data_IF_056576647758
#
_entry.id   IF_056576647758
#
_cell.length_a   1.000
_cell.length_b   1.000
_cell.length_c   1.000
_cell.angle_alpha   90.00
_cell.angle_beta   90.00
_cell.angle_gamma   90.00
#
_symmetry.space_group_name_H-M   'P 1'
#
loop_
_entity.id
_entity.type
_entity.pdbx_description
1 polymer ?
#
# COMPACT_ATOMS: atom_id res chain seq x y z
N UNK A 1 16.00 8.44 31.58
CA UNK A 1 15.13 8.80 31.14
C UNK A 1 14.79 8.47 29.50
N UNK A 2 13.76 7.14 29.47
CA UNK A 2 13.69 7.17 28.09
C UNK A 2 13.18 8.17 26.73
N UNK A 3 14.08 8.44 26.14
CA UNK A 3 13.65 9.52 24.84
C UNK A 3 12.00 9.23 24.41
N UNK A 4 11.20 9.37 24.49
CA UNK A 4 10.00 9.23 24.08
C UNK A 4 9.44 9.82 22.56
N UNK A 5 9.87 9.23 21.66
CA UNK A 5 9.06 9.59 20.00
C UNK A 5 8.36 10.01 19.94
N UNK A 6 7.51 11.28 19.96
CA UNK A 6 6.55 12.28 19.33
C UNK A 6 6.31 11.39 18.39
N UNK A 7 5.26 10.74 18.04
CA UNK A 7 4.67 10.52 16.99
C UNK A 7 2.82 9.74 17.05
N UNK A 8 2.27 9.74 15.63
CA UNK A 8 0.91 8.90 15.85
C UNK A 8 0.61 7.75 16.48
N UNK A 9 1.23 7.77 17.92
CA UNK A 9 1.24 5.90 18.48
C UNK A 9 0.12 6.20 19.07
N UNK A 10 -0.74 5.50 19.18
CA UNK A 10 -2.37 5.56 19.91
C UNK A 10 -1.26 4.80 21.34
N UNK A 11 -0.33 4.41 21.48
CA UNK A 11 0.16 3.85 22.44
C UNK A 11 1.57 4.13 22.42
N UNK A 12 1.72 4.16 24.21
CA UNK A 12 3.37 4.13 24.26
C UNK A 12 4.53 3.24 23.73
N UNK A 13 5.68 3.54 23.28
CA UNK A 13 6.69 2.65 22.55
C UNK A 13 7.27 2.08 23.71
N UNK A 14 7.18 0.67 23.19
CA UNK A 14 7.82 -0.67 23.59
C UNK A 14 6.44 -1.17 24.39
N UNK A 15 4.77 -0.33 24.09
CA UNK A 15 3.71 -0.96 25.24
C UNK A 15 4.10 -2.47 25.33
N UNK A 16 3.82 -3.32 24.24
CA UNK A 16 3.71 -4.60 24.29
C UNK A 16 5.03 -5.14 25.51
N UNK A 17 6.22 -4.72 25.66
CA UNK A 17 7.29 -5.11 26.21
C UNK A 17 6.75 -5.13 27.81
N UNK A 18 6.11 -3.82 27.89
CA UNK A 18 5.46 -3.44 29.06
C UNK A 18 4.11 -4.46 30.03
N UNK A 19 3.43 -4.91 29.13
CA UNK A 19 2.14 -5.50 29.15
C UNK A 19 2.60 -7.30 30.52
N UNK A 20 1.82 -7.64 31.50
CA UNK A 20 2.07 -8.74 32.12
C UNK A 20 1.82 -10.53 30.77
N UNK A 21 2.16 -10.66 31.26
CA UNK A 21 2.06 -12.20 30.06
C UNK A 21 1.62 -13.30 31.70
N UNK A 22 0.95 -12.80 32.69
CA UNK A 22 0.81 -14.13 33.61
C UNK A 22 -0.51 -14.65 33.55
N UNK A 23 -0.87 -16.10 33.37
CA UNK A 23 -2.05 -16.84 33.14
C UNK A 23 -2.81 -16.02 33.62
N UNK A 24 -3.25 -14.92 34.51
CA UNK A 24 -4.43 -14.23 34.96
C UNK A 24 -4.48 -12.95 34.44
N UNK A 25 -3.81 -12.51 33.91
CA UNK A 25 -3.37 -11.17 32.62
C UNK A 25 -4.05 -11.84 31.44
N UNK A 26 -3.41 -12.70 31.02
CA UNK A 26 -4.16 -13.27 29.37
C UNK A 26 -5.17 -13.23 29.73
N UNK A 27 -6.06 -14.49 30.74
CA UNK A 27 -7.42 -14.59 30.93
C UNK A 27 -8.21 -13.39 30.70
N UNK A 28 -7.37 -12.42 31.67
CA UNK A 28 -8.03 -11.08 31.46
C UNK A 28 -8.20 -10.13 29.72
N UNK A 29 -7.20 -10.57 29.41
CA UNK A 29 -7.66 -10.12 27.59
C UNK A 29 -8.40 -10.57 27.14
N UNK A 30 -8.33 -11.83 26.91
CA UNK A 30 -9.26 -12.69 26.09
C UNK A 30 -10.44 -12.51 26.67
N UNK A 31 -11.00 -12.03 27.89
CA UNK A 31 -12.42 -11.61 28.35
C UNK A 31 -12.47 -10.44 27.75
N UNK A 32 -11.70 -9.18 27.75
CA UNK A 32 -12.03 -7.94 27.27
C UNK A 32 -11.98 -8.57 25.68
N UNK A 33 -11.66 -9.26 25.35
CA UNK A 33 -11.20 -9.24 23.95
C UNK A 33 -9.61 -8.66 23.09
N UNK A 34 -9.02 -8.07 23.78
CA UNK A 34 -7.51 -7.46 23.74
C UNK A 34 -6.59 -8.60 23.77
N UNK A 35 -6.95 -9.22 23.84
CA UNK A 35 -5.39 -10.38 22.97
C UNK A 35 -4.29 -10.19 22.59
N UNK A 36 -4.75 -9.42 21.34
CA UNK A 36 -3.97 -8.81 20.50
C UNK A 36 -2.78 -7.62 20.85
N UNK A 37 -3.28 -7.09 22.25
CA UNK A 37 -1.59 -6.57 22.72
C UNK A 37 -0.72 -7.29 23.54
N UNK A 38 -0.59 -8.61 23.68
CA UNK A 38 0.12 -9.13 23.64
C UNK A 38 0.47 -10.20 22.47
N UNK A 39 0.11 -10.49 21.60
CA UNK A 39 0.86 -10.95 20.36
C UNK A 39 1.87 -10.36 19.73
N UNK A 40 2.68 -11.21 19.55
CA UNK A 40 3.93 -10.39 18.63
C UNK A 40 3.85 -10.47 17.39
N UNK A 41 3.23 -11.40 16.70
CA UNK A 41 2.65 -11.65 15.37
C UNK A 41 1.74 -10.19 14.91
N UNK A 42 1.20 -9.96 15.61
CA UNK A 42 0.25 -8.58 15.55
C UNK A 42 1.04 -7.51 15.62
N UNK A 43 2.44 -7.27 15.43
CA UNK A 43 3.56 -5.90 15.24
C UNK A 43 3.60 -5.58 14.05
N UNK A 44 3.28 -4.72 13.80
CA UNK A 44 3.34 -4.11 12.55
C UNK A 44 4.68 -3.50 12.10
N UNK A 45 5.80 -3.77 13.38
CA UNK A 45 6.91 -3.67 12.59
C UNK A 45 7.91 -4.65 12.57
N UNK A 46 7.51 -5.87 13.21
CA UNK A 46 7.53 -6.89 12.87
C UNK A 46 7.36 -7.87 11.68
N UNK A 47 5.90 -7.04 11.24
CA UNK A 47 5.58 -7.86 10.33
C UNK A 47 6.14 -7.40 8.86
N UNK A 48 6.47 -5.72 8.99
CA UNK A 48 7.10 -4.67 7.71
C UNK A 48 8.51 -5.21 7.95
N UNK A 49 9.21 -5.34 9.03
CA UNK A 49 10.55 -6.02 9.33
C UNK A 49 11.04 -7.29 8.27
N UNK A 50 10.20 -8.30 8.44
CA UNK A 50 9.88 -9.64 7.98
C UNK A 50 9.55 -9.85 6.57
N UNK A 51 8.82 -9.05 6.01
CA UNK A 51 8.60 -8.58 4.82
C UNK A 51 9.90 -7.92 3.69
N UNK A 52 10.64 -7.39 4.39
CA UNK A 52 11.73 -6.38 3.55
C UNK A 52 13.32 -7.42 3.90
N UNK A 53 13.31 -8.00 4.97
CA UNK A 53 14.18 -9.27 4.90
C UNK A 53 13.96 -10.41 4.09
N UNK A 54 12.40 -10.55 3.52
CA UNK A 54 12.36 -11.42 2.65
C UNK A 54 12.26 -10.93 0.63
N UNK A 55 12.52 -10.14 0.83
CA UNK A 55 12.09 -9.27 -0.81
C UNK A 55 14.12 -8.79 -0.43
N UNK A 56 14.69 -8.61 0.30
CA UNK A 56 16.67 -7.70 0.41
C UNK A 56 17.37 -8.66 -0.85
N UNK A 57 16.79 -9.45 -1.22
CA UNK A 57 17.48 -10.49 -2.05
C UNK A 57 16.62 -10.59 -3.43
N UNK A 58 16.01 -10.09 -3.86
CA UNK A 58 14.61 -10.22 -4.58
C UNK A 58 14.80 -8.49 -5.62
N UNK A 59 16.23 -8.67 -6.27
CA UNK A 59 16.26 -7.58 -7.32
C UNK A 59 15.01 -6.87 -7.93
N UNK A 60 14.38 -6.26 -8.06
CA UNK A 60 12.95 -5.59 -8.76
C UNK A 60 14.07 -5.73 -10.36
N UNK A 61 13.16 -6.36 -11.19
CA UNK A 61 14.28 -6.26 -12.48
C UNK A 61 13.92 -5.11 -13.21
N UNK A 62 15.43 -4.82 -13.20
CA UNK A 62 15.78 -3.43 -14.16
C UNK A 62 14.44 -3.03 -15.32
N UNK A 63 14.16 -1.71 -15.70
CA UNK A 63 13.59 -1.04 -16.36
C UNK A 63 13.41 -1.85 -18.18
N UNK A 64 14.88 -2.29 -18.07
CA UNK A 64 15.37 -2.91 -19.76
C UNK A 64 14.71 -4.02 -19.91
N UNK A 65 14.82 -5.03 -18.87
CA UNK A 65 14.89 -6.81 -18.56
C UNK A 65 13.03 -6.52 -18.56
N UNK A 66 12.46 -5.51 -18.10
CA UNK A 66 11.11 -5.39 -18.26
C UNK A 66 10.44 -4.74 -19.39
N UNK A 67 10.88 -4.25 -20.28
CA UNK A 67 10.64 -3.68 -21.50
C UNK A 67 10.61 -5.32 -22.36
N UNK A 68 12.06 -5.51 -22.27
CA UNK A 68 12.52 -6.64 -23.64
C UNK A 68 11.69 -7.84 -23.36
N UNK A 69 11.57 -8.24 -22.25
CA UNK A 69 10.23 -9.18 -22.01
C UNK A 69 9.20 -9.22 -22.74
N UNK A 70 8.52 -7.87 -22.03
CA UNK A 70 7.04 -7.37 -22.89
C UNK A 70 7.31 -7.51 -24.50
N UNK A 71 8.23 -6.81 -24.93
CA UNK A 71 8.69 -6.87 -26.30
C UNK A 71 8.26 -8.43 -26.67
N UNK A 72 9.44 -9.09 -26.15
CA UNK A 72 9.13 -10.60 -26.45
C UNK A 72 8.14 -11.33 -26.82
N UNK A 73 7.29 -10.98 -25.88
CA UNK A 73 5.85 -11.71 -25.02
C UNK A 73 4.84 -11.14 -25.98
N UNK A 74 4.77 -9.83 -26.41
CA UNK A 74 3.53 -9.46 -26.98
C UNK A 74 3.64 -8.36 -28.24
N UNK A 75 5.17 -8.57 -28.53
CA UNK A 75 5.62 -7.29 -29.62
C UNK A 75 5.48 -6.07 -29.39
N UNK A 76 6.53 -5.44 -29.98
CA UNK A 76 6.81 -3.95 -29.81
C UNK A 76 5.81 -2.61 -29.70
N UNK A 77 4.66 -3.02 -30.72
CA UNK A 77 4.08 -2.04 -30.32
C UNK A 77 2.52 -2.00 -29.56
N UNK A 78 2.36 -4.09 -29.21
CA UNK A 78 1.87 -3.97 -27.56
C UNK A 78 2.51 -3.66 -26.44
N UNK A 79 3.82 -3.99 -26.49
CA UNK A 79 4.56 -3.17 -25.46
C UNK A 79 4.34 -1.53 -24.97
N UNK A 80 4.86 -0.72 -26.36
CA UNK A 80 4.54 0.58 -25.90
C UNK A 80 3.24 0.94 -25.12
N UNK A 81 2.11 0.49 -26.09
CA UNK A 81 0.67 0.74 -25.27
C UNK A 81 0.74 0.20 -23.70
N UNK A 82 1.04 -1.53 -23.41
CA UNK A 82 1.04 -1.55 -21.98
C UNK A 82 2.04 -0.66 -21.34
N UNK A 83 3.18 -0.64 -21.54
CA UNK A 83 4.18 0.48 -20.64
C UNK A 83 3.31 2.15 -20.15
N UNK A 84 2.83 2.71 -21.47
CA UNK A 84 1.87 3.76 -21.48
C UNK A 84 0.60 3.92 -20.60
N UNK A 85 -0.02 2.49 -20.71
CA UNK A 85 -1.13 2.25 -20.15
C UNK A 85 -0.77 2.44 -18.16
N UNK A 86 0.33 1.71 -18.11
CA UNK A 86 0.77 1.13 -16.89
C UNK A 86 1.08 2.66 -16.28
N UNK A 87 2.16 3.66 -16.73
CA UNK A 87 2.33 4.91 -16.58
C UNK A 87 1.23 5.77 -16.33
N UNK A 88 0.19 5.85 -16.99
CA UNK A 88 -0.95 6.23 -16.71
C UNK A 88 -1.94 5.73 -15.50
N UNK A 89 -1.62 4.66 -15.38
CA UNK A 89 -1.97 4.22 -14.49
C UNK A 89 -1.37 4.61 -13.08
N UNK A 90 -0.02 4.34 -12.82
CA UNK A 90 0.21 4.79 -12.10
C UNK A 90 0.35 6.40 -11.46
N UNK A 91 0.53 7.76 -12.10
CA UNK A 91 0.13 8.77 -12.38
C UNK A 91 -0.91 8.91 -11.43
N UNK A 92 -2.51 8.37 -12.19
CA UNK A 92 -3.35 8.71 -11.72
C UNK A 92 -4.09 7.95 -10.74
N UNK A 93 -2.82 6.86 -9.99
CA UNK A 93 -3.15 6.19 -8.67
C UNK A 93 -2.58 7.27 -7.83
N UNK A 94 -1.32 7.64 -7.66
CA UNK A 94 -0.74 8.85 -6.92
C UNK A 94 -1.81 10.19 -6.82
N UNK A 95 -2.35 10.48 -8.03
CA UNK A 95 -3.44 11.55 -7.44
C UNK A 95 -4.66 11.19 -7.15
N UNK A 96 -5.16 10.32 -7.33
CA UNK A 96 -6.47 9.95 -6.23
C UNK A 96 -5.58 9.60 -5.05
N UNK A 97 -4.54 9.07 -4.27
CA UNK A 97 -4.51 9.21 -2.81
C UNK A 97 -4.17 10.35 -2.24
N UNK A 98 -3.48 11.06 -3.33
CA UNK A 98 -3.21 12.50 -2.77
C UNK A 98 -4.39 13.30 -2.63
N UNK A 99 -5.64 13.30 -3.18
CA UNK A 99 -7.15 13.61 -3.25
C UNK A 99 -7.26 13.08 -2.25
N UNK A 100 -7.73 11.92 -1.93
CA UNK A 100 -7.75 11.40 -0.79
C UNK A 100 -7.13 11.53 0.53
N UNK A 101 -6.54 11.69 1.07
CA UNK A 101 -5.13 12.59 2.04
C UNK A 101 -5.90 13.92 1.95
N UNK A 102 -6.28 14.84 1.35
CA UNK A 102 -6.34 16.46 1.06
C UNK A 102 -8.03 16.20 1.66
N UNK A 103 -8.89 15.19 0.86
CA UNK A 103 -10.30 15.04 1.60
C UNK A 103 -10.37 14.88 3.09
N UNK A 104 -9.55 14.30 3.58
CA UNK A 104 -9.07 14.22 4.52
C UNK A 104 -10.21 12.49 5.48
N UNK A 105 -10.22 11.78 4.02
CA UNK A 105 -10.51 10.55 3.85
C UNK A 105 -9.35 9.65 4.73
N UNK A 106 -9.80 9.08 5.92
CA UNK A 106 -8.99 8.20 6.88
C UNK A 106 -8.70 6.91 6.52
N UNK A 107 -9.72 6.35 5.56
CA UNK A 107 -9.88 5.07 5.29
C UNK A 107 -10.43 5.07 3.83
N UNK A 108 -9.71 4.20 2.76
CA UNK A 108 -10.23 4.15 1.33
C UNK A 108 -11.77 2.90 1.47
N UNK A 109 -12.47 2.76 0.79
CA UNK A 109 -13.61 2.37 0.51
C UNK A 109 -13.72 1.36 -0.54
N UNK A 110 -14.24 0.50 -1.21
CA UNK A 110 -14.43 0.41 -2.26
C UNK A 110 -15.41 0.84 -3.09
N UNK A 111 -16.35 1.87 -3.00
CA UNK A 111 -16.63 2.72 -3.00
C UNK A 111 -15.73 4.05 -4.03
N UNK A 112 -14.72 3.74 -3.06
CA UNK A 112 -13.52 4.80 -3.66
C UNK A 112 -12.87 4.33 -4.39
N UNK A 113 -12.93 3.25 -4.85
CA UNK A 113 -12.02 2.60 -5.88
C UNK A 113 -12.75 2.13 -7.12
N UNK A 114 -13.95 2.08 -6.74
CA UNK A 114 -14.91 1.65 -8.05
C UNK A 114 -15.03 3.26 -8.66
N UNK A 115 -15.14 4.42 -8.13
CA UNK A 115 -15.21 5.83 -8.45
C UNK A 115 -13.94 6.07 -9.18
N UNK A 116 -12.37 5.65 -8.88
CA UNK A 116 -11.44 5.58 -9.25
C UNK A 116 -11.39 5.49 -10.97
N UNK A 117 -11.40 3.96 -10.86
CA UNK A 117 -11.50 3.25 -11.67
C UNK A 117 -12.82 3.96 -13.06
N UNK A 118 -13.84 4.26 -12.54
CA UNK A 118 -14.40 4.71 -13.50
C UNK A 118 -14.31 6.29 -13.82
N UNK A 119 -13.56 6.60 -13.36
CA UNK A 119 -12.19 7.81 -13.73
C UNK A 119 -11.54 7.77 -14.90
N UNK A 120 -11.00 6.65 -14.38
CA UNK A 120 -9.40 6.42 -15.62
C UNK A 120 -10.93 5.89 -16.79
N UNK A 121 -11.71 4.89 -17.02
CA UNK A 121 -12.42 4.21 -17.79
C UNK A 121 -13.17 5.79 -18.63
N UNK A 122 -13.65 6.71 -18.09
CA UNK A 122 -14.14 7.94 -18.98
C UNK A 122 -13.07 8.66 -19.95
N UNK A 123 -12.42 8.93 -19.12
CA UNK A 123 -10.57 9.67 -19.08
C UNK A 123 -10.26 9.28 -20.81
N UNK A 124 -10.82 7.90 -20.89
CA UNK A 124 -9.72 6.60 -22.33
C UNK A 124 -11.61 7.21 -23.26
N UNK A 125 -12.53 7.38 -22.82
CA UNK A 125 -13.55 7.06 -24.11
C UNK A 125 -13.69 8.53 -24.64
N UNK A 126 -13.50 9.69 -23.43
CA UNK A 126 -13.42 10.99 -23.80
C UNK A 126 -11.68 11.50 -24.27
N UNK A 127 -11.15 11.10 -25.20
CA UNK A 127 -10.20 10.42 -26.72
C UNK A 127 -10.58 11.98 -27.43
N UNK A 128 -9.79 13.08 -27.46
CA UNK A 128 -9.42 14.35 -27.79
C UNK A 128 -10.39 14.28 -29.18
N UNK A 129 -11.43 15.59 -28.96
CA UNK A 129 -11.98 15.88 -29.95
C UNK A 129 -11.15 16.96 -30.49
N UNK A 130 -10.70 16.56 -31.54
CA UNK A 130 -10.68 17.33 -32.88
C UNK A 130 -9.27 18.06 -33.03
N UNK A 131 -8.23 18.23 -34.09
CA UNK A 131 -7.75 18.71 -34.70
C UNK A 131 -6.08 18.98 -34.25
N UNK A 132 -5.29 18.50 -35.13
CA UNK A 132 -4.01 18.98 -35.71
C UNK A 132 -3.75 17.60 -36.69
N UNK A 133 -3.76 18.59 -38.15
CA UNK A 133 -3.75 17.77 -39.38
C UNK A 133 -4.14 17.87 -40.88
#
# INVERSE_FOLDING_TARGET
MADHKEGPFLLIDGFRQRMCKCSECLALYERMGCEFFVDIDDDIELFTKENIEKTEGEKEPDDETIVNELVQTAGRDAAIHVLKGFNDLKRNLHQFMKEKQEEGVGVITAEHVTSFFDKIKRSRVEGPSGDDF
#
